data_IF_723383262270
#
_entry.id   IF_723383262270
#
_cell.length_a   1.000
_cell.length_b   1.000
_cell.length_c   1.000
_cell.angle_alpha   90.00
_cell.angle_beta   90.00
_cell.angle_gamma   90.00
#
_symmetry.space_group_name_H-M   'P 1'
#
loop_
_entity.id
_entity.type
_entity.pdbx_description
1 polymer ?
#
# COMPACT_ATOMS: atom_id res chain seq x y z
N UNK A 1 5.78 21.85 -28.01
CA UNK A 1 4.92 20.81 -26.95
C UNK A 1 4.12 21.97 -25.48
N UNK A 2 3.00 21.94 -25.12
CA UNK A 2 2.54 23.52 -24.41
C UNK A 2 2.67 22.77 -23.15
N UNK A 3 3.30 22.93 -21.72
CA UNK A 3 3.17 22.35 -20.72
C UNK A 3 1.85 22.79 -20.23
N UNK A 4 1.28 22.45 -19.79
CA UNK A 4 0.04 22.43 -18.58
C UNK A 4 -0.15 22.00 -17.26
N UNK A 5 -0.76 23.02 -16.64
CA UNK A 5 -0.66 22.94 -15.15
C UNK A 5 -2.14 22.44 -14.54
N UNK A 6 -2.53 21.96 -13.57
CA UNK A 6 -3.47 21.98 -12.64
C UNK A 6 -3.51 22.06 -11.22
N UNK A 7 -4.20 22.93 -11.13
CA UNK A 7 -4.72 23.06 -9.42
C UNK A 7 -5.79 22.94 -8.91
N UNK A 8 -6.02 22.64 -7.80
CA UNK A 8 -7.59 22.67 -7.16
C UNK A 8 -7.56 23.92 -6.63
N UNK A 9 -8.50 24.27 -5.69
CA UNK A 9 -8.60 25.94 -5.18
C UNK A 9 -8.14 26.90 -6.05
N UNK A 10 -8.76 27.15 -7.69
CA UNK A 10 -8.67 27.87 -8.37
C UNK A 10 -8.56 29.47 -8.02
N UNK A 11 -10.04 29.52 -7.39
CA UNK A 11 -10.19 31.29 -6.65
C UNK A 11 -10.10 31.21 -5.12
N UNK A 12 -9.80 30.06 -4.93
CA UNK A 12 -9.28 30.14 -3.12
C UNK A 12 -7.59 29.83 -3.39
N UNK A 13 -7.62 28.79 -2.16
CA UNK A 13 -6.20 28.41 -1.95
C UNK A 13 -6.13 27.16 -1.43
N UNK A 14 -5.07 26.50 -1.46
CA UNK A 14 -4.75 24.89 -0.66
C UNK A 14 -4.90 23.78 -1.72
N UNK A 15 -5.50 22.53 -1.69
CA UNK A 15 -6.35 21.59 -2.50
C UNK A 15 -4.67 20.82 -2.76
N UNK A 16 -3.81 20.61 -1.92
CA UNK A 16 -2.84 20.16 -1.56
C UNK A 16 -3.04 19.05 -2.38
N UNK A 17 -1.97 18.30 -3.29
CA UNK A 17 -1.59 16.87 -3.31
C UNK A 17 -0.16 16.55 -2.16
N UNK A 18 -0.78 16.41 -1.01
CA UNK A 18 -0.07 15.85 -0.15
C UNK A 18 0.31 14.74 0.62
N UNK A 19 -0.10 13.63 0.49
CA UNK A 19 -0.74 12.44 0.63
C UNK A 19 0.58 11.84 0.87
N UNK A 20 0.77 10.87 1.44
CA UNK A 20 1.91 9.92 1.91
C UNK A 20 2.07 9.10 1.18
N UNK A 21 2.66 8.35 0.17
CA UNK A 21 2.80 6.95 -0.62
C UNK A 21 2.47 7.81 -2.08
N UNK A 22 2.39 9.26 -2.07
CA UNK A 22 2.59 10.00 -3.65
C UNK A 22 1.11 9.09 -4.47
N UNK A 23 1.80 9.76 -6.14
CA UNK A 23 0.41 9.30 -7.14
C UNK A 23 0.94 7.89 -7.58
N UNK A 24 -0.66 7.27 -7.52
CA UNK A 24 -0.70 6.23 -8.06
C UNK A 24 -0.67 6.23 -9.57
N UNK A 25 -0.89 5.00 -10.55
CA UNK A 25 -0.66 4.37 -12.02
C UNK A 25 -1.58 3.69 -11.94
N UNK A 26 -1.86 3.85 -13.15
CA UNK A 26 -2.72 2.30 -13.49
C UNK A 26 -1.87 1.68 -14.79
N UNK A 27 -1.15 2.74 -15.05
CA UNK A 27 0.22 2.83 -16.15
C UNK A 27 -0.21 3.58 -17.57
N UNK A 28 -1.23 3.94 -17.29
CA UNK A 28 -1.75 5.37 -18.29
C UNK A 28 -2.21 6.72 -17.69
N UNK A 29 -3.32 6.19 -16.52
CA UNK A 29 -3.44 7.66 -16.00
C UNK A 29 -2.56 7.64 -14.19
N UNK A 30 -2.59 9.06 -13.86
CA UNK A 30 -1.94 9.35 -12.65
C UNK A 30 -3.50 9.33 -11.44
N UNK A 31 -3.36 8.55 -10.79
CA UNK A 31 -4.46 9.20 -9.35
C UNK A 31 -3.73 9.86 -8.52
N UNK A 32 -4.35 10.86 -7.91
CA UNK A 32 -4.17 11.60 -6.36
C UNK A 32 -4.82 11.93 -5.50
N UNK A 33 -4.83 11.90 -4.83
CA UNK A 33 -5.42 12.64 -3.71
C UNK A 33 -5.21 14.43 -3.24
N UNK A 34 -6.45 14.98 -3.05
CA UNK A 34 -6.28 16.36 -2.52
C UNK A 34 -6.81 16.59 -1.22
N UNK A 35 -6.05 17.53 -0.55
CA UNK A 35 -6.38 17.89 0.62
C UNK A 35 -7.40 19.57 0.80
N UNK A 36 -7.78 20.19 1.89
CA UNK A 36 -8.14 21.30 1.85
C UNK A 36 -8.43 22.22 0.95
N UNK A 37 -9.40 22.45 0.42
CA UNK A 37 -9.33 24.09 -0.27
C UNK A 37 -10.16 25.23 0.49
N UNK A 38 -9.89 25.16 1.82
CA UNK A 38 -10.50 26.36 2.84
C UNK A 38 -11.88 27.02 2.51
N UNK A 39 -12.68 26.41 2.59
CA UNK A 39 -14.43 26.03 2.86
C UNK A 39 -14.40 27.29 1.64
N UNK A 40 -14.62 26.76 0.29
CA UNK A 40 -14.72 27.52 -0.96
C UNK A 40 -16.45 27.68 -1.13
N UNK A 41 -16.55 28.74 -2.09
CA UNK A 41 -18.21 28.54 -2.38
C UNK A 41 -18.95 27.58 -3.46
N UNK A 42 -17.62 27.13 -4.14
CA UNK A 42 -17.82 25.85 -4.88
C UNK A 42 -16.95 24.92 -4.44
N UNK A 43 -17.39 23.26 -5.19
CA UNK A 43 -16.34 22.12 -5.20
C UNK A 43 -15.48 22.80 -6.25
N UNK A 44 -13.41 22.88 -5.74
CA UNK A 44 -13.10 23.39 -6.76
C UNK A 44 -12.03 22.26 -6.45
N UNK A 45 -11.81 21.07 -6.23
CA UNK A 45 -11.28 20.07 -6.61
C UNK A 45 -10.44 19.72 -5.17
N UNK A 46 -10.67 19.96 -4.30
CA UNK A 46 -10.35 19.49 -2.73
C UNK A 46 -11.17 18.79 -2.12
N UNK A 47 -10.29 17.95 -0.93
CA UNK A 47 -11.10 16.51 -0.49
C UNK A 47 -11.24 15.81 -1.69
N UNK A 48 -10.80 15.43 -2.58
CA UNK A 48 -10.94 14.36 -3.67
C UNK A 48 -10.20 13.69 -3.96
N UNK A 49 -10.64 12.26 -4.73
CA UNK A 49 -9.77 11.61 -5.48
C UNK A 49 -9.50 11.97 -7.22
N UNK A 50 -8.73 12.51 -7.60
CA UNK A 50 -8.53 13.05 -8.69
C UNK A 50 -7.88 11.88 -9.76
N UNK A 51 -8.34 12.10 -11.13
CA UNK A 51 -7.83 11.15 -12.28
C UNK A 51 -7.43 12.17 -13.22
N UNK A 52 -6.42 11.95 -13.94
CA UNK A 52 -5.58 12.84 -14.66
C UNK A 52 -5.46 11.80 -15.95
N UNK A 53 -5.81 12.57 -17.27
CA UNK A 53 -5.64 11.68 -18.29
C UNK A 53 -4.16 11.79 -18.32
N UNK A 54 -3.17 11.04 -19.81
CA UNK A 54 -2.17 10.88 -19.90
C UNK A 54 -1.70 12.33 -20.26
N UNK A 55 -0.78 12.73 -20.35
CA UNK A 55 -0.57 14.68 -20.26
C UNK A 55 -0.80 15.23 -18.77
N UNK A 56 -0.67 14.41 -17.44
CA UNK A 56 -1.58 15.21 -16.69
C UNK A 56 -2.97 15.94 -16.73
N UNK A 57 -3.64 15.57 -17.48
CA UNK A 57 -4.56 16.61 -17.98
C UNK A 57 -6.45 16.28 -17.38
N UNK A 58 -6.50 16.84 -16.45
CA UNK A 58 -8.36 17.32 -15.66
C UNK A 58 -9.09 17.51 -16.78
N UNK A 59 -10.03 16.78 -17.05
CA UNK A 59 -11.03 16.67 -17.85
C UNK A 59 -12.14 17.40 -17.11
N UNK A 60 -12.41 17.51 -15.61
CA UNK A 60 -13.61 18.12 -15.27
C UNK A 60 -14.65 17.02 -15.08
N UNK A 61 -14.85 15.79 -16.04
CA UNK A 61 -15.97 15.00 -15.47
C UNK A 61 -16.04 14.18 -14.58
N UNK A 62 -16.97 14.18 -14.22
CA UNK A 62 -17.87 12.70 -13.01
C UNK A 62 -16.91 11.34 -13.10
N UNK A 63 -16.53 10.85 -14.19
CA UNK A 63 -16.02 9.30 -13.98
C UNK A 63 -14.25 10.04 -13.79
N UNK A 64 -13.85 10.68 -13.93
CA UNK A 64 -12.47 11.21 -13.39
C UNK A 64 -12.26 12.37 -12.15
N UNK A 65 -12.98 12.31 -11.40
CA UNK A 65 -12.99 12.04 -9.82
C UNK A 65 -13.91 12.12 -9.26
N UNK A 66 -13.53 12.12 -7.70
CA UNK A 66 -14.52 11.67 -6.98
C UNK A 66 -14.51 12.72 -5.55
N UNK A 67 -14.97 13.12 -5.08
CA UNK A 67 -15.34 13.71 -3.50
C UNK A 67 -16.92 12.96 -2.73
N UNK A 68 -16.82 13.27 -1.17
CA UNK A 68 -17.45 12.85 -0.72
C UNK A 68 -18.37 14.04 -0.72
N UNK A 69 -19.98 13.26 -0.45
CA UNK A 69 -20.76 14.54 -0.51
C UNK A 69 -20.86 15.51 0.86
N UNK A 70 -19.79 15.53 1.66
CA UNK A 70 -19.57 15.89 3.04
C UNK A 70 -18.15 16.41 2.57
N UNK A 71 -17.39 16.48 1.60
CA UNK A 71 -16.30 17.07 1.61
C UNK A 71 -16.26 18.72 2.02
N UNK A 72 -17.08 19.57 2.09
CA UNK A 72 -16.86 20.76 2.39
C UNK A 72 -17.05 20.79 4.46
N UNK A 73 -17.43 19.50 5.03
CA UNK A 73 -17.22 19.49 6.16
C UNK A 73 -16.18 18.64 6.47
N UNK A 74 -15.38 18.23 5.92
CA UNK A 74 -14.20 17.64 5.85
C UNK A 74 -12.75 18.45 5.37
N UNK A 75 -13.39 19.43 4.43
CA UNK A 75 -12.96 20.56 3.93
C UNK A 75 -12.62 21.67 5.36
N UNK A 76 -13.84 21.95 6.30
CA UNK A 76 -13.99 22.83 7.29
C UNK A 76 -13.56 22.20 8.64
N UNK A 77 -13.10 21.29 8.97
CA UNK A 77 -12.47 20.34 9.86
C UNK A 77 -11.11 19.63 9.76
N UNK A 78 -10.22 20.56 8.86
CA UNK A 78 -9.45 19.75 8.96
C UNK A 78 -8.68 18.38 8.45
N UNK A 79 -10.22 17.64 7.62
CA UNK A 79 -10.26 16.12 7.72
C UNK A 79 -9.30 15.56 6.03
N UNK A 80 -8.46 15.83 6.01
CA UNK A 80 -7.81 15.69 4.79
C UNK A 80 -8.36 14.02 3.97
N UNK A 81 -9.02 14.42 2.99
CA UNK A 81 -9.47 13.28 2.02
C UNK A 81 -7.75 13.10 1.56
N UNK A 82 -6.59 13.88 1.51
CA UNK A 82 -5.31 13.71 0.74
C UNK A 82 -4.43 13.42 1.70
N UNK A 83 -4.58 13.24 3.30
CA UNK A 83 -3.46 12.07 4.06
C UNK A 83 -2.93 10.84 3.54
N UNK A 84 -3.19 10.31 2.63
CA UNK A 84 -2.60 9.37 2.41
C UNK A 84 -2.96 9.24 0.59
N UNK A 85 -1.93 8.67 0.04
CA UNK A 85 -1.98 8.28 -1.37
C UNK A 85 -3.05 7.48 -1.73
N UNK A 86 -3.72 7.76 -2.82
CA UNK A 86 -5.22 6.84 -3.11
C UNK A 86 -4.54 5.37 -3.87
N UNK A 87 -5.02 4.15 -3.71
CA UNK A 87 -4.27 2.79 -3.81
C UNK A 87 -5.22 2.21 -4.67
N UNK A 88 -4.56 1.91 -5.68
CA UNK A 88 -5.39 1.21 -6.93
C UNK A 88 -5.18 -0.20 -6.68
N UNK A 89 -6.36 -0.89 -6.76
CA UNK A 89 -6.72 -2.24 -6.14
C UNK A 89 -7.66 -2.93 -6.85
N UNK A 90 -7.29 -4.71 -7.99
CA UNK A 90 -8.01 -5.33 -8.61
C UNK A 90 -8.68 -5.97 -7.18
N UNK A 91 -9.78 -6.52 -7.14
CA UNK A 91 -10.91 -7.32 -7.17
C UNK A 91 -11.47 -8.02 -7.68
N UNK A 92 -11.07 -9.45 -8.09
CA UNK A 92 -11.51 -10.46 -8.73
C UNK A 92 -12.83 -10.79 -8.25
N UNK A 93 -13.46 -10.90 -8.94
CA UNK A 93 -14.83 -11.40 -8.36
C UNK A 93 -16.08 -10.44 -7.88
N UNK A 94 -15.21 -9.23 -7.62
CA UNK A 94 -16.21 -7.97 -7.38
C UNK A 94 -16.13 -7.02 -8.71
N UNK A 95 -17.82 -6.31 -8.29
CA UNK A 95 -18.57 -6.04 -8.93
C UNK A 95 -18.55 -4.30 -8.61
N UNK A 96 -17.89 -3.21 -8.95
CA UNK A 96 -16.67 -2.90 -10.01
C UNK A 96 -15.66 -4.03 -8.86
N UNK A 97 -14.62 -4.46 -9.67
CA UNK A 97 -13.18 -5.35 -9.99
C UNK A 97 -11.98 -3.92 -9.76
N UNK A 98 -12.29 -2.97 -10.46
CA UNK A 98 -11.18 -1.99 -10.10
C UNK A 98 -11.76 -1.11 -9.63
N UNK A 99 -11.18 -1.05 -8.34
CA UNK A 99 -11.09 -0.26 -7.90
C UNK A 99 -9.80 1.18 -7.17
N UNK A 100 -10.42 2.36 -6.33
CA UNK A 100 -9.60 3.28 -5.96
C UNK A 100 -10.23 2.92 -4.40
N UNK A 101 -8.64 3.08 -3.45
CA UNK A 101 -9.02 3.17 -1.87
C UNK A 101 -8.39 4.37 -1.72
N UNK A 102 -9.17 5.49 -0.97
CA UNK A 102 -8.54 6.40 -0.02
C UNK A 102 -8.86 6.58 1.21
N UNK A 103 -7.97 6.64 1.96
CA UNK A 103 -7.81 7.16 3.58
C UNK A 103 -8.07 8.48 3.65
N UNK A 104 -8.54 8.44 4.75
CA UNK A 104 -8.45 10.04 5.44
C UNK A 104 -8.54 10.73 6.77
N UNK A 105 -8.40 11.54 7.15
CA UNK A 105 -7.86 12.29 8.31
C UNK A 105 -9.01 12.03 9.30
N UNK A 106 -10.26 11.78 8.75
CA UNK A 106 -11.65 11.67 9.68
C UNK A 106 -11.91 9.99 9.69
N UNK A 107 -10.91 8.85 9.70
CA UNK A 107 -10.44 7.82 9.66
C UNK A 107 -11.48 6.38 9.17
N UNK A 108 -12.14 7.32 7.49
CA UNK A 108 -12.09 6.31 7.34
C UNK A 108 -11.63 5.98 6.03
N UNK A 109 -11.76 4.67 5.68
CA UNK A 109 -11.25 4.03 4.30
C UNK A 109 -12.86 4.19 2.90
N UNK A 110 -12.82 4.86 2.05
CA UNK A 110 -13.39 5.01 0.81
C UNK A 110 -12.92 3.64 0.06
N UNK A 111 -14.05 2.95 -0.71
CA UNK A 111 -13.79 2.62 -1.89
C UNK A 111 -14.88 2.96 -3.17
N UNK A 112 -14.16 3.18 -3.95
CA UNK A 112 -14.32 3.72 -5.47
C UNK A 112 -14.62 3.45 -6.35
N UNK A 113 -15.22 3.10 -7.49
CA UNK A 113 -15.29 2.67 -8.69
C UNK A 113 -13.75 3.27 -9.77
N UNK A 114 -12.68 2.69 -9.80
CA UNK A 114 -11.00 3.17 -10.69
C UNK A 114 -12.01 3.52 -11.83
N UNK A 115 -13.09 3.04 -12.90
CA UNK A 115 -13.35 3.07 -14.14
C UNK A 115 -14.36 4.11 -14.28
N UNK A 116 -15.04 4.91 -13.22
CA UNK A 116 -16.29 5.54 -12.99
C UNK A 116 -16.51 6.23 -11.72
N UNK A 117 -15.41 7.20 -11.36
CA UNK A 117 -15.19 8.09 -9.87
C UNK A 117 -16.42 8.47 -9.37
N UNK A 118 -17.47 9.03 -9.76
CA UNK A 118 -18.82 8.99 -10.18
C UNK A 118 -19.21 10.14 -9.47
N UNK A 119 -18.20 11.49 -9.44
CA UNK A 119 -18.29 13.05 -9.03
C UNK A 119 -18.13 13.18 -7.96
N UNK A 120 -19.17 14.18 -7.30
CA UNK A 120 -20.22 14.25 -5.96
C UNK A 120 -20.61 13.43 -5.54
N UNK A 121 -20.49 12.31 -5.13
CA UNK A 121 -21.25 11.10 -4.76
C UNK A 121 -21.48 10.13 -3.41
N UNK A 122 -22.17 9.71 -3.25
CA UNK A 122 -21.60 8.30 -1.94
C UNK A 122 -20.66 7.34 -2.48
N UNK A 123 -19.52 6.97 -1.86
CA UNK A 123 -18.60 5.87 -2.09
C UNK A 123 -19.46 4.65 -2.40
N UNK A 124 -18.87 3.25 -3.18
CA UNK A 124 -18.87 2.30 -2.97
C UNK A 124 -19.01 1.54 -1.84
N UNK A 125 -18.07 2.16 -1.13
CA UNK A 125 -18.16 1.05 0.88
C UNK A 125 -17.47 2.47 1.39
N UNK A 126 -17.75 2.62 2.91
CA UNK A 126 -17.02 3.29 3.77
C UNK A 126 -17.36 2.62 4.47
N UNK A 127 -15.77 2.60 5.94
CA UNK A 127 -15.60 1.99 7.18
C UNK A 127 -14.67 2.96 7.82
N UNK A 128 -15.05 2.86 9.10
CA UNK A 128 -14.19 3.64 10.12
C UNK A 128 -13.08 2.49 10.07
N UNK A 129 -12.00 2.73 10.02
CA UNK A 129 -10.51 1.47 9.36
C UNK A 129 -9.53 2.04 10.86
N UNK A 130 -9.60 3.61 11.34
CA UNK A 130 -8.59 3.66 12.55
C UNK A 130 -9.26 4.26 13.88
N UNK A 131 -8.61 4.35 14.44
CA UNK A 131 -8.64 5.20 15.76
C UNK A 131 -8.18 6.40 16.02
N UNK A 132 -7.02 6.92 15.23
CA UNK A 132 -6.67 7.87 15.30
C UNK A 132 -6.04 8.63 13.96
N UNK A 133 -5.98 9.90 13.60
CA UNK A 133 -5.50 10.62 12.28
C UNK A 133 -4.78 9.69 11.69
N UNK A 134 -5.11 9.26 10.41
CA UNK A 134 -4.53 8.60 9.18
C UNK A 134 -3.74 9.43 8.20
N UNK A 135 -2.38 9.39 8.54
CA UNK A 135 -1.30 10.38 7.45
C UNK A 135 -0.21 9.18 7.63
N UNK A 136 -0.11 8.61 6.67
CA UNK A 136 0.71 7.44 5.94
C UNK A 136 0.55 7.04 4.56
N UNK A 137 1.64 6.47 4.13
CA UNK A 137 1.63 5.62 3.36
C UNK A 137 0.36 4.02 3.50
N UNK A 138 -0.25 3.63 2.89
CA UNK A 138 -0.64 2.01 3.68
C UNK A 138 -0.55 1.25 2.41
N UNK A 139 -0.95 0.16 2.16
CA UNK A 139 -0.04 -0.83 0.75
C UNK A 139 -1.46 -1.93 0.70
N UNK A 140 -1.95 -2.18 -0.37
CA UNK A 140 -2.78 -3.62 -0.84
C UNK A 140 -1.55 -4.31 -0.86
N UNK A 141 -2.42 -5.34 -0.95
CA UNK A 141 -2.03 -6.66 -1.07
C UNK A 141 -2.87 -8.16 -1.69
N UNK A 142 -2.99 -8.98 -1.72
CA UNK A 142 -3.61 -10.18 -2.45
C UNK A 142 -3.11 -11.61 -1.80
N UNK A 143 -3.95 -12.13 -1.09
CA UNK A 143 -3.73 -13.47 -0.26
C UNK A 143 -4.05 -14.89 -1.32
N UNK A 144 -4.31 -15.77 -1.30
CA UNK A 144 -5.23 -16.56 -1.84
C UNK A 144 -6.47 -16.70 -0.91
N UNK A 145 -6.87 -15.82 -0.19
CA UNK A 145 -7.85 -15.82 1.42
C UNK A 145 -8.48 -14.25 0.90
N UNK A 146 -8.02 -13.34 0.72
CA UNK A 146 -8.58 -11.71 0.35
C UNK A 146 -7.52 -11.11 -0.61
N UNK A 147 -8.22 -10.18 -1.18
CA UNK A 147 -7.69 -8.78 -0.89
C UNK A 147 -7.63 -7.88 -0.05
N UNK A 148 -6.14 -7.46 0.63
CA UNK A 148 -6.34 -6.49 1.59
C UNK A 148 -5.56 -5.46 1.37
N UNK A 149 -5.62 -4.26 2.44
CA UNK A 149 -5.30 -2.85 2.83
C UNK A 149 -4.73 -2.84 4.31
N UNK A 150 -3.45 -2.89 4.27
CA UNK A 150 -2.41 -2.86 5.61
C UNK A 150 -2.16 -1.49 5.65
N UNK A 151 -2.73 -0.54 6.59
CA UNK A 151 -1.98 0.67 7.12
C UNK A 151 -2.34 0.29 8.88
N UNK A 152 -1.36 1.76 9.30
CA UNK A 152 -0.95 1.93 10.78
C UNK A 152 -2.87 2.60 10.99
N UNK A 153 -3.53 1.74 11.91
CA UNK A 153 -4.73 2.20 12.29
C UNK A 153 -4.85 3.34 14.01
N UNK A 154 -3.62 3.20 14.44
CA UNK A 154 -3.22 3.97 15.59
C UNK A 154 -2.08 4.66 15.77
N UNK A 155 -1.97 5.73 15.71
CA UNK A 155 -0.58 6.19 16.22
C UNK A 155 -0.27 7.12 17.37
N UNK A 156 -1.21 7.12 18.46
CA UNK A 156 -1.21 7.43 19.51
C UNK A 156 -1.44 7.04 20.66
N UNK A 157 0.26 7.02 21.11
CA UNK A 157 0.88 5.95 22.16
C UNK A 157 0.42 4.30 22.60
N UNK A 158 -0.61 4.35 21.42
CA UNK A 158 -1.22 2.53 21.47
C UNK A 158 -0.86 2.18 19.83
N UNK A 159 0.23 1.96 19.27
CA UNK A 159 0.44 2.23 17.67
C UNK A 159 -0.08 0.77 17.16
N UNK A 160 -1.07 1.02 16.36
CA UNK A 160 -1.83 -0.51 16.01
C UNK A 160 -1.03 -0.16 14.38
N UNK A 161 -0.77 -1.57 13.61
CA UNK A 161 -0.98 -1.92 12.74
C UNK A 161 -2.42 -2.93 12.40
N UNK A 162 -3.25 -2.39 10.74
CA UNK A 162 -4.38 -3.32 11.01
C UNK A 162 -4.46 -3.49 9.22
N UNK A 163 -4.76 -4.36 8.76
CA UNK A 163 -4.70 -5.13 7.56
C UNK A 163 -6.70 -5.50 7.70
N UNK A 164 -6.86 -4.44 6.78
CA UNK A 164 -8.91 -4.22 6.24
C UNK A 164 -9.14 -5.36 5.24
N UNK A 165 -10.14 -6.07 4.92
CA UNK A 165 -9.93 -7.02 3.39
C UNK A 165 -11.50 -6.38 2.61
N UNK A 166 -11.15 -6.58 1.79
CA UNK A 166 -12.14 -5.66 0.36
C UNK A 166 -12.66 -7.20 0.06
N UNK A 167 -13.90 -7.43 0.11
CA UNK A 167 -14.80 -8.39 -0.16
C UNK A 167 -15.29 -8.49 -1.31
N UNK A 168 -15.11 -9.75 -2.22
CA UNK A 168 -15.27 -9.81 -3.20
C UNK A 168 -17.08 -10.21 -3.85
N UNK A 169 -17.79 -9.35 -3.21
CA UNK A 169 -19.44 -9.58 -2.99
C UNK A 169 -19.51 -7.92 -4.47
N UNK A 170 -20.51 -8.07 -4.27
CA UNK A 170 -21.21 -7.04 -5.72
C UNK A 170 -22.36 -6.52 -5.30
N UNK A 171 -22.24 -5.28 -4.57
CA UNK A 171 -20.73 -4.97 -4.60
C UNK A 171 -19.95 -4.84 -3.35
N UNK A 172 -18.76 -4.72 -3.48
CA UNK A 172 -17.64 -4.96 -2.96
C UNK A 172 -18.12 -3.92 -1.77
N UNK A 173 -17.85 -4.69 -0.21
CA UNK A 173 -17.71 -3.97 1.20
C UNK A 173 -16.36 -3.70 1.48
N UNK A 174 -16.10 -3.42 3.06
CA UNK A 174 -14.92 -3.23 3.49
C UNK A 174 -14.82 -4.01 4.81
N UNK A 175 -14.20 -5.49 5.31
CA UNK A 175 -14.80 -6.09 6.09
C UNK A 175 -12.70 -5.57 7.14
N UNK A 176 -13.05 -6.55 8.65
CA UNK A 176 -12.04 -6.82 9.47
C UNK A 176 -11.48 -7.83 8.71
N UNK A 177 -9.90 -7.55 9.05
CA UNK A 177 -8.71 -8.74 8.83
C UNK A 177 -8.51 -8.93 10.07
N UNK A 178 -6.87 -8.53 10.21
CA UNK A 178 -6.19 -8.52 11.62
C UNK A 178 -5.80 -7.27 11.74
N UNK A 179 -5.58 -7.19 13.48
CA UNK A 179 -4.99 -6.23 13.91
C UNK A 179 -3.46 -6.81 14.78
N UNK A 180 -3.09 -5.59 14.65
CA UNK A 180 -1.49 -5.82 15.42
C UNK A 180 -1.29 -4.90 16.74
N UNK A 181 -0.96 -5.22 17.94
CA UNK A 181 -0.64 -3.60 18.95
C UNK A 181 0.35 -3.79 18.81
N UNK A 182 1.22 -2.62 18.88
CA UNK A 182 2.80 -2.62 18.77
C UNK A 182 3.27 -1.56 19.94
N UNK A 183 2.75 -1.64 21.40
CA UNK A 183 3.23 -1.53 22.54
C UNK A 183 4.95 -1.12 22.50
N UNK A 184 5.01 0.34 22.22
CA UNK A 184 5.96 0.59 22.40
C UNK A 184 6.79 0.85 21.51
N UNK A 185 6.70 -0.40 20.36
CA UNK A 185 7.37 -0.60 19.37
C UNK A 185 7.19 0.33 17.81
N UNK A 186 6.07 1.32 18.02
CA UNK A 186 5.84 2.00 17.41
C UNK A 186 5.26 1.30 15.29
N UNK A 187 5.30 2.93 15.05
CA UNK A 187 4.78 1.71 13.62
C UNK A 187 5.04 2.55 12.22
N UNK A 188 6.25 2.79 11.32
CA UNK A 188 5.94 3.42 9.67
C UNK A 188 5.01 3.31 8.74
N UNK A 189 5.47 3.64 7.44
CA UNK A 189 4.19 3.41 6.38
C UNK A 189 4.48 2.03 6.43
N UNK A 190 3.43 0.45 6.12
CA UNK A 190 3.48 -0.39 5.90
C UNK A 190 3.95 -0.46 4.18
N UNK A 191 4.81 -1.37 3.85
CA UNK A 191 4.87 -1.96 2.78
C UNK A 191 5.05 -3.69 2.58
N UNK A 192 4.56 -4.15 1.55
CA UNK A 192 4.45 -5.53 1.25
C UNK A 192 5.82 -6.48 0.63
N UNK A 193 5.99 -7.67 0.75
CA UNK A 193 6.87 -8.36 0.43
C UNK A 193 5.83 -9.74 -0.50
N UNK A 194 6.47 -10.61 -1.27
CA UNK A 194 5.95 -12.02 -1.48
C UNK A 194 7.14 -12.60 -2.14
N UNK A 195 6.83 -14.29 -2.19
CA UNK A 195 7.75 -15.23 -2.79
C UNK A 195 7.57 -15.03 -4.04
N UNK A 196 6.57 -14.53 -4.70
CA UNK A 196 6.01 -14.69 -6.25
C UNK A 196 4.57 -13.75 -6.31
N UNK A 197 4.69 -12.93 -5.71
CA UNK A 197 3.40 -12.32 -6.07
C UNK A 197 1.80 -12.57 -5.41
N UNK A 198 1.63 -14.13 -5.01
CA UNK A 198 0.25 -14.30 -4.29
C UNK A 198 1.03 -15.12 -3.25
N UNK A 199 2.07 -15.72 -2.69
CA UNK A 199 1.86 -16.63 -1.85
C UNK A 199 3.04 -16.35 -0.90
N UNK A 200 3.16 -16.16 0.52
CA UNK A 200 4.04 -16.01 1.39
C UNK A 200 4.06 -14.55 1.44
N UNK A 201 2.84 -13.81 1.58
CA UNK A 201 2.83 -12.43 1.53
C UNK A 201 3.06 -12.07 3.27
N UNK A 202 4.25 -10.97 3.02
CA UNK A 202 4.43 -10.35 4.62
C UNK A 202 4.00 -8.97 4.28
N UNK A 203 3.15 -8.70 5.63
CA UNK A 203 3.51 -7.09 5.73
C UNK A 203 4.55 -6.80 6.64
N UNK A 204 5.20 -5.18 6.05
CA UNK A 204 6.31 -5.50 6.92
C UNK A 204 6.01 -3.73 7.42
N UNK A 205 6.81 -3.54 8.64
CA UNK A 205 6.80 -2.19 9.22
C UNK A 205 8.04 -2.04 9.75
N UNK A 206 8.35 -0.72 9.56
CA UNK A 206 9.76 -0.18 10.53
C UNK A 206 9.19 0.41 12.10
N UNK A 207 9.27 0.00 12.90
CA UNK A 207 8.65 0.45 14.52
C UNK A 207 9.91 1.93 14.57
N UNK A 208 9.29 2.70 13.85
CA UNK A 208 9.06 4.28 14.24
C UNK A 208 8.55 5.13 15.27
N UNK A 209 8.42 6.07 15.65
CA UNK A 209 7.92 6.93 16.85
C UNK A 209 6.62 7.07 16.68
N UNK A 210 5.69 7.63 17.32
CA UNK A 210 4.57 7.87 16.96
C UNK A 210 4.24 8.86 17.80
N UNK A 211 2.66 9.78 17.99
CA UNK A 211 3.05 11.00 18.53
C UNK A 211 3.61 11.46 19.92
N UNK A 212 3.50 9.97 20.47
CA UNK A 212 3.74 10.06 21.91
C UNK A 212 4.70 9.17 22.58
N UNK A 213 5.53 8.15 21.83
CA UNK A 213 6.43 7.58 21.82
C UNK A 213 7.67 7.07 20.62
N UNK A 214 8.82 6.44 20.98
CA UNK A 214 9.92 6.55 20.30
C UNK A 214 10.06 5.45 19.66
N UNK A 215 9.03 4.25 19.61
CA UNK A 215 9.38 3.26 18.36
C UNK A 215 10.67 2.56 19.16
N UNK A 216 10.44 1.51 18.43
CA UNK A 216 11.91 0.31 18.52
C UNK A 216 12.54 0.39 17.71
N UNK A 217 12.31 1.04 16.48
CA UNK A 217 13.17 1.67 15.78
C UNK A 217 13.90 0.45 15.12
N UNK A 218 13.13 -0.84 14.68
CA UNK A 218 13.34 -1.88 14.09
C UNK A 218 12.50 -2.36 12.97
N UNK A 219 12.78 -3.47 12.15
CA UNK A 219 11.89 -4.33 11.38
C UNK A 219 11.23 -4.57 11.21
N UNK A 220 10.21 -5.11 11.31
CA UNK A 220 9.11 -5.95 11.84
C UNK A 220 8.31 -6.72 10.99
N UNK A 221 8.03 -7.57 10.42
CA UNK A 221 7.48 -8.73 9.54
C UNK A 221 6.37 -9.48 10.20
N UNK A 222 4.93 -9.28 9.64
CA UNK A 222 3.69 -10.31 10.16
C UNK A 222 3.05 -10.95 8.41
N UNK A 223 2.60 -11.54 8.84
CA UNK A 223 1.76 -12.95 8.21
C UNK A 223 0.80 -11.92 7.81
N UNK A 224 0.94 -12.07 6.01
CA UNK A 224 -0.10 -11.12 5.62
C UNK A 224 -1.92 -11.83 5.72
N UNK A 225 -1.84 -13.12 5.94
CA UNK A 225 -3.37 -13.32 6.59
C UNK A 225 -3.79 -12.90 7.97
N UNK A 226 -3.07 -13.12 8.89
CA UNK A 226 -3.17 -13.31 10.00
C UNK A 226 -2.68 -12.67 10.49
N UNK A 227 -1.84 -11.46 10.65
CA UNK A 227 -0.77 -10.57 11.61
C UNK A 227 0.11 -11.36 12.16
N UNK A 228 0.59 -12.50 12.48
CA UNK A 228 0.98 -13.41 13.18
C UNK A 228 2.47 -12.87 12.97
N UNK A 229 3.28 -13.01 13.94
CA UNK A 229 4.71 -12.44 13.84
C UNK A 229 5.63 -13.17 12.77
N UNK A 230 6.29 -12.77 11.91
CA UNK A 230 7.35 -13.79 11.18
C UNK A 230 8.65 -13.26 11.57
N UNK A 231 9.07 -11.55 11.83
CA UNK A 231 10.46 -10.77 11.89
C UNK A 231 10.05 -9.94 12.99
N UNK A 232 10.44 -10.16 13.86
CA UNK A 232 10.83 -9.15 15.28
C UNK A 232 12.02 -8.19 15.44
N UNK A 233 12.75 -7.70 14.73
CA UNK A 233 13.65 -6.76 14.84
C UNK A 233 14.92 -7.16 15.12
N UNK A 234 15.20 -8.67 14.77
CA UNK A 234 16.33 -9.36 15.28
C UNK A 234 17.28 -8.85 16.20
N UNK A 235 18.18 -9.10 15.92
CA UNK A 235 19.71 -9.08 17.20
C UNK A 235 19.63 -7.86 17.41
N UNK A 236 20.57 -7.50 19.02
CA UNK A 236 20.80 -6.19 18.97
C UNK A 236 21.02 -4.99 18.18
N UNK A 237 22.12 -5.19 16.95
CA UNK A 237 22.54 -4.43 16.26
C UNK A 237 21.65 -3.89 15.15
N UNK A 238 20.68 -4.62 14.82
CA UNK A 238 19.66 -4.52 13.94
C UNK A 238 18.44 -2.67 14.07
N UNK A 239 19.22 -2.49 14.84
CA UNK A 239 18.47 -0.47 15.05
C UNK A 239 18.99 -0.08 13.80
N UNK A 240 17.79 0.97 14.11
CA UNK A 240 17.89 1.60 12.77
C UNK A 240 18.09 3.40 13.32
N UNK A 241 18.54 4.33 12.80
CA UNK A 241 18.23 5.88 13.67
C UNK A 241 17.89 6.87 12.57
N UNK A 242 17.14 7.81 13.23
CA UNK A 242 16.67 8.91 12.23
C UNK A 242 15.97 8.68 11.06
N UNK A 243 14.35 7.39 11.84
CA UNK A 243 13.22 6.66 11.01
C UNK A 243 11.89 7.71 11.86
N UNK A 244 11.11 7.90 10.21
CA UNK A 244 9.94 8.47 11.08
C UNK A 244 8.83 8.06 10.39
N UNK A 245 7.83 8.34 11.55
CA UNK A 245 6.28 7.66 11.14
C UNK A 245 5.31 7.78 9.90
N UNK A 246 5.57 9.29 9.42
CA UNK A 246 5.00 9.87 8.19
C UNK A 246 5.32 9.45 7.05
N UNK A 247 6.77 9.07 7.13
CA UNK A 247 7.73 9.13 5.71
C UNK A 247 8.88 8.15 5.60
N UNK A 248 8.74 6.70 6.56
CA UNK A 248 9.81 5.72 6.66
C UNK A 248 8.56 4.29 6.23
N UNK A 249 9.06 3.64 4.96
CA UNK A 249 8.75 2.85 4.20
C UNK A 249 9.77 1.77 3.82
N UNK A 250 10.01 0.78 3.50
CA UNK A 250 10.54 -0.15 2.72
C UNK A 250 10.51 -0.50 1.42
N UNK A 251 11.60 -0.36 0.73
CA UNK A 251 12.32 -0.52 -0.98
C UNK A 251 12.51 -2.22 -1.06
N UNK A 252 12.02 -2.87 -1.59
CA UNK A 252 13.17 -4.32 -1.49
C UNK A 252 13.01 -4.46 -3.28
N UNK A 253 14.47 -4.55 -2.83
CA UNK A 253 15.54 -4.54 -4.32
C UNK A 253 16.26 -5.30 -4.33
N UNK A 254 16.68 -6.75 -4.92
CA UNK A 254 17.64 -7.66 -5.59
C UNK A 254 18.22 -8.15 -3.88
N UNK A 255 17.18 -8.79 -3.63
CA UNK A 255 16.88 -9.52 -2.39
C UNK A 255 17.69 -8.95 -0.71
N UNK A 256 16.89 -7.15 -1.18
CA UNK A 256 17.20 -6.94 -0.01
C UNK A 256 16.01 -5.89 0.52
N UNK A 257 15.92 -5.51 1.69
CA UNK A 257 15.19 -4.46 2.21
C UNK A 257 16.03 -3.47 2.61
N UNK A 258 15.63 -2.21 1.83
CA UNK A 258 16.42 -0.76 2.69
C UNK A 258 15.35 -0.35 2.88
N UNK A 259 16.09 0.58 3.96
CA UNK A 259 15.34 1.67 4.54
C UNK A 259 16.07 2.57 4.99
N UNK A 260 15.22 4.12 4.17
CA UNK A 260 16.36 5.68 4.47
C UNK A 260 15.57 5.92 5.94
N UNK A 261 16.80 6.64 6.20
CA UNK A 261 16.54 7.37 7.46
C UNK A 261 17.08 8.75 7.17
N UNK A 262 17.19 9.42 8.11
CA UNK A 262 17.47 10.96 8.20
C UNK A 262 19.32 11.16 6.99
N UNK A 263 19.76 10.22 7.11
CA UNK A 263 21.37 10.89 6.71
C UNK A 263 22.18 9.03 6.77
N UNK A 264 21.26 8.04 6.36
CA UNK A 264 21.33 7.15 5.84
C UNK A 264 20.84 5.90 5.51
N UNK A 265 21.02 5.04 4.67
CA UNK A 265 20.06 3.61 4.49
C UNK A 265 20.59 2.65 4.78
N UNK A 266 19.63 2.17 6.04
CA UNK A 266 19.96 0.37 5.82
C UNK A 266 19.04 -0.39 5.54
N UNK A 267 20.16 -2.00 5.34
CA UNK A 267 19.97 -2.83 4.36
C UNK A 267 19.88 -4.61 4.72
N UNK A 268 18.74 -4.80 4.63
CA UNK A 268 18.97 -5.67 5.45
C UNK A 268 18.63 -7.33 4.45
N UNK A 269 19.66 -8.17 4.87
CA UNK A 269 19.03 -8.90 3.56
C UNK A 269 18.31 -10.06 3.79
N UNK A 270 17.50 -9.78 2.49
CA UNK A 270 16.46 -11.81 2.53
C UNK A 270 16.99 -12.51 2.07
N UNK A 271 17.15 -13.65 3.54
CA UNK A 271 17.57 -15.26 2.74
C UNK A 271 16.71 -15.34 1.12
N UNK A 272 17.94 -15.80 0.57
CA UNK A 272 17.57 -16.31 -0.69
C UNK A 272 17.56 -18.23 -0.10
N UNK A 273 16.23 -18.63 -0.84
CA UNK A 273 16.31 -20.10 -0.45
C UNK A 273 17.50 -20.74 -1.07
N UNK A 274 18.16 -21.67 -0.39
CA UNK A 274 19.06 -22.12 -0.39
C UNK A 274 19.02 -23.17 -1.78
N UNK A 275 20.02 -23.44 -3.02
CA UNK A 275 19.55 -23.99 -3.96
C UNK A 275 19.13 -25.77 -3.79
N UNK A 276 18.31 -26.41 -4.00
CA UNK A 276 17.85 -27.37 -3.65
C UNK A 276 19.21 -27.97 -4.40
N UNK A 277 19.92 -29.14 -3.72
CA UNK A 277 21.14 -29.98 -4.21
C UNK A 277 20.38 -31.02 -5.34
N UNK A 278 20.50 -30.05 -6.65
CA UNK A 278 20.46 -30.61 -7.59
C UNK A 278 20.97 -32.51 -8.00
N UNK A 279 19.61 -33.42 -7.39
CA UNK A 279 20.68 -34.75 -7.54
C UNK A 279 21.38 -35.26 -8.77
N UNK A 280 22.81 -35.14 -8.53
CA UNK A 280 23.62 -36.11 -9.73
C UNK A 280 22.74 -36.87 -10.50
N UNK A 281 22.29 -37.02 -11.67
CA UNK A 281 22.67 -38.28 -12.79
C UNK A 281 23.36 -39.60 -12.20
N UNK A 282 22.85 -40.27 -11.70
CA UNK A 282 23.32 -41.48 -11.92
C UNK A 282 24.03 -42.21 -12.98
N UNK A 283 25.37 -42.16 -12.81
CA UNK A 283 25.95 -42.59 -14.12
C UNK A 283 25.04 -43.98 -14.44
N UNK A 284 23.83 -44.00 -15.68
CA UNK A 284 23.94 -45.14 -16.61
C UNK A 284 24.75 -46.10 -16.94
N UNK A 285 25.20 -47.18 -16.47
CA UNK A 285 25.90 -48.48 -16.93
C UNK A 285 25.96 -48.21 -18.59
N UNK A 286 26.99 -47.96 -19.47
CA UNK A 286 27.00 -48.44 -20.89
C UNK A 286 26.91 -49.72 -21.05
N UNK A 287 26.01 -50.39 -21.71
CA UNK A 287 26.06 -51.44 -22.35
C UNK A 287 27.36 -52.09 -22.78
N UNK A 288 27.74 -52.69 -22.63
CA UNK A 288 29.49 -53.41 -23.04
C UNK A 288 28.53 -53.82 -24.65
N UNK A 289 29.16 -53.48 -25.74
CA UNK A 289 29.00 -54.62 -27.04
C UNK A 289 29.31 -55.89 -26.82
N UNK A 290 28.48 -56.40 -27.01
CA UNK A 290 28.27 -57.71 -27.80
C UNK A 290 29.20 -58.20 -28.61
N UNK A 291 30.35 -59.66 -28.59
CA UNK A 291 31.11 -60.06 -29.25
C UNK A 291 30.82 -60.18 -30.90
N UNK A 292 31.35 -59.49 -31.74
CA UNK A 292 30.92 -60.00 -33.35
C UNK A 292 31.25 -61.11 -33.88
N UNK A 293 30.27 -62.02 -34.88
CA UNK A 293 30.98 -63.38 -35.12
C UNK A 293 31.79 -63.20 -36.35
N UNK A 294 32.79 -64.21 -36.19
CA UNK A 294 33.86 -64.28 -37.50
C UNK A 294 33.40 -65.22 -38.58
N UNK A 295 33.45 -64.28 -39.58
CA UNK A 295 32.84 -65.13 -40.98
C UNK A 295 33.89 -66.29 -41.41
N UNK A 296 33.00 -67.54 -41.67
CA UNK A 296 33.61 -68.72 -42.38
C UNK A 296 34.21 -68.60 -43.50
N UNK A 297 35.36 -69.56 -43.69
CA UNK A 297 35.92 -69.81 -44.43
C UNK A 297 35.42 -70.03 -45.73
#
# INVERSE_FOLDING_TARGET
ASVTAWAAATDTHGGAIWGVGSIASDGKNPFVTTGNTFSPPNWEGGEAVIRFQPGPIFSGSPADYWAPENWLTLDSLDFDLGSSGPLLVDVPGATPSHLVVALSKDLNMYLLNRDNLGGISAPIAVSVVASATIIQAAVTYRTKQSTYVALRANNDGNTVLSAWRITATNPPTIASGWDVTRDAGGCGSPFVTSTDGTNNMLVWVVGTEDHITAGDQRLHGYDGDTGAVVYDGGGPNDLMAGTHYYSTTGIVARGRIYVAGDNRVYAFAVPSPSPTPRLTPTPRARPTPAPRPLPPR
#
